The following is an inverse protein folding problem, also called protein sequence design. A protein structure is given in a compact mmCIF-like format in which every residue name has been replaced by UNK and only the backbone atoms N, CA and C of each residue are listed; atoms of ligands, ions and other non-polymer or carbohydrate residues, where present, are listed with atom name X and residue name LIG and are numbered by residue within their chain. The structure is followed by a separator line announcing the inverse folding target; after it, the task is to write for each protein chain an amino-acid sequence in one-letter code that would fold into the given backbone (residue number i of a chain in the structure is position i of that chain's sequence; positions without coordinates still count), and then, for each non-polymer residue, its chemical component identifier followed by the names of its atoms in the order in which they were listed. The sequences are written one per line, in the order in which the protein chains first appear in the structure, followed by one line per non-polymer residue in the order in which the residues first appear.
data_IF_257739496924
#
_entry.id   IF_257739496924
#
_cell.length_a   1.000
_cell.length_b   1.000
_cell.length_c   1.000
_cell.angle_alpha   90.00
_cell.angle_beta   90.00
_cell.angle_gamma   90.00
#
_symmetry.space_group_name_H-M   'P 1'
#
loop_
_entity.id
_entity.type
_entity.pdbx_description
1 polymer ?
#
# COMPACT_ATOMS: atom_id res chain seq x y z
N UNK A 1 12.28 12.79 2.46
CA UNK A 1 13.51 13.69 0.83
C UNK A 1 13.04 14.56 0.51
N UNK A 2 14.02 15.88 0.02
CA UNK A 2 12.96 17.09 -0.37
C UNK A 2 13.67 16.78 -2.01
N UNK A 3 12.48 17.15 -2.63
CA UNK A 3 12.16 16.64 -4.38
C UNK A 3 13.52 16.73 -4.76
N UNK A 4 14.02 18.25 -5.12
CA UNK A 4 14.76 18.94 -5.67
C UNK A 4 16.08 18.49 -5.85
N UNK A 5 16.62 17.86 -4.62
CA UNK A 5 17.94 17.02 -4.59
C UNK A 5 17.66 15.75 -5.02
N UNK A 6 16.51 15.36 -4.71
CA UNK A 6 16.50 13.89 -5.01
C UNK A 6 16.38 13.89 -6.89
N UNK A 7 15.44 14.49 -7.25
CA UNK A 7 15.51 14.54 -8.93
C UNK A 7 16.77 14.57 -9.42
N UNK A 8 17.86 15.80 -9.09
CA UNK A 8 18.76 16.45 -9.49
C UNK A 8 20.01 14.84 -9.15
N UNK A 9 19.65 14.52 -8.01
CA UNK A 9 20.78 12.86 -8.06
C UNK A 9 20.53 12.20 -9.26
N UNK A 10 18.98 11.59 -9.40
CA UNK A 10 18.64 10.31 -9.91
C UNK A 10 18.90 10.93 -11.16
N UNK A 11 18.30 11.95 -11.81
CA UNK A 11 19.11 12.39 -13.41
C UNK A 11 20.30 12.33 -13.13
N UNK A 12 21.56 12.59 -13.27
CA UNK A 12 22.74 11.91 -12.91
C UNK A 12 23.11 10.72 -13.26
N UNK A 13 22.22 9.84 -12.42
CA UNK A 13 22.20 8.48 -13.11
C UNK A 13 21.40 8.11 -14.08
N UNK A 14 21.01 8.88 -14.94
CA UNK A 14 20.10 8.73 -15.86
C UNK A 14 18.61 8.06 -15.33
N UNK A 15 17.76 8.68 -14.22
CA UNK A 15 17.07 7.73 -13.34
C UNK A 15 15.84 8.91 -14.23
N UNK A 16 15.03 8.89 -14.55
CA UNK A 16 13.85 9.93 -14.82
C UNK A 16 12.86 9.73 -13.45
N UNK A 17 12.79 10.48 -12.72
CA UNK A 17 11.58 10.86 -11.73
C UNK A 17 10.83 11.71 -11.95
N UNK A 18 9.12 11.05 -11.64
CA UNK A 18 8.23 11.50 -11.48
C UNK A 18 7.61 11.49 -10.18
N UNK A 19 6.60 12.94 -9.25
CA UNK A 19 6.28 13.13 -8.93
C UNK A 19 5.34 12.36 -8.55
N UNK A 20 4.41 11.94 -7.35
CA UNK A 20 3.02 11.06 -7.81
C UNK A 20 2.39 12.05 -6.23
N UNK A 21 2.72 12.45 -5.83
CA UNK A 21 2.37 13.23 -3.87
C UNK A 21 0.54 13.33 -4.21
N UNK A 22 0.21 13.79 -5.17
CA UNK A 22 -1.20 14.17 -5.68
C UNK A 22 -1.68 12.54 -5.94
N UNK A 23 -1.48 11.69 -6.54
CA UNK A 23 -2.14 10.42 -6.98
C UNK A 23 -2.12 9.71 -5.98
N UNK A 24 -0.78 9.20 -5.18
CA UNK A 24 -0.44 8.04 -4.94
C UNK A 24 0.44 8.52 -3.11
N UNK A 25 0.23 10.16 -2.69
CA UNK A 25 0.36 10.35 -1.21
C UNK A 25 -0.80 10.00 -0.11
N UNK A 26 -0.02 9.89 1.10
CA UNK A 26 -0.38 8.89 2.22
C UNK A 26 -1.35 9.74 3.13
N UNK A 27 -1.47 11.39 2.50
CA UNK A 27 -2.51 12.27 3.19
C UNK A 27 -3.52 12.52 2.18
N UNK A 28 -4.25 11.84 2.12
CA UNK A 28 -5.11 11.59 1.20
C UNK A 28 -6.66 12.64 2.27
N UNK A 29 -6.64 14.16 2.01
CA UNK A 29 -7.96 14.46 2.34
C UNK A 29 -9.50 14.06 2.23
N UNK A 30 -9.31 14.09 0.28
CA UNK A 30 -10.06 13.88 -0.30
C UNK A 30 -10.70 12.07 -0.12
N UNK A 31 -10.26 11.41 1.12
CA UNK A 31 -10.71 10.15 1.63
C UNK A 31 -10.70 9.29 2.75
N UNK A 32 -11.07 10.62 3.26
CA UNK A 32 -11.48 10.22 4.92
C UNK A 32 -12.18 9.48 5.16
N UNK A 33 -12.53 8.30 6.36
CA UNK A 33 -13.68 7.76 6.85
C UNK A 33 -13.98 9.05 8.35
N UNK A 34 -15.07 7.85 8.98
CA UNK A 34 -15.73 8.71 10.13
C UNK A 34 -14.73 9.45 11.47
N UNK A 35 -13.24 8.57 11.17
CA UNK A 35 -12.61 9.15 12.22
C UNK A 35 -11.51 10.22 12.03
N UNK A 36 -11.53 10.89 10.73
CA UNK A 36 -10.56 11.49 9.68
C UNK A 36 -9.43 10.67 9.29
N UNK A 37 -9.63 9.54 9.36
CA UNK A 37 -8.46 8.62 8.69
C UNK A 37 -8.56 8.53 7.76
N UNK A 38 -7.55 8.63 6.74
CA UNK A 38 -7.51 7.96 5.26
C UNK A 38 -7.58 6.57 5.18
N UNK A 39 -8.86 6.40 4.10
CA UNK A 39 -9.41 4.78 3.70
C UNK A 39 -8.75 4.67 2.62
N UNK A 40 -8.32 4.08 2.20
CA UNK A 40 -7.46 3.39 1.23
C UNK A 40 -8.47 2.61 0.26
N UNK A 41 -9.86 1.92 0.73
CA UNK A 41 -10.50 1.29 -0.07
C UNK A 41 -11.01 3.07 -1.07
N UNK A 42 -11.45 4.22 -0.41
CA UNK A 42 -12.20 4.82 -0.92
C UNK A 42 -10.71 5.98 -1.84
N UNK A 43 -9.67 5.81 -1.36
CA UNK A 43 -8.70 7.13 -1.26
C UNK A 43 -8.23 6.37 -3.24
N UNK A 44 -8.10 4.59 -3.52
CA UNK A 44 -8.23 4.21 -4.85
C UNK A 44 -9.24 4.74 -5.37
N UNK A 45 -10.18 5.21 -5.29
CA UNK A 45 -11.64 5.13 -6.42
C UNK A 45 -11.31 6.67 -6.22
N UNK A 46 -10.55 7.46 -6.48
CA UNK A 46 -10.70 9.48 -6.25
C UNK A 46 -9.96 9.13 -7.82
N UNK A 47 -10.36 10.09 -8.26
CA UNK A 47 -10.17 10.55 -9.91
C UNK A 47 -8.45 10.93 -9.94
N UNK A 48 -8.02 11.24 -9.08
CA UNK A 48 -6.24 11.60 -8.87
C UNK A 48 -5.67 10.57 -8.76
N UNK A 49 -6.27 9.56 -7.72
CA UNK A 49 -5.80 8.01 -7.80
C UNK A 49 -5.25 7.02 -9.12
N UNK A 50 -6.91 7.42 -9.62
CA UNK A 50 -7.51 6.77 -10.99
C UNK A 50 -6.39 7.44 -12.03
N UNK A 51 -5.57 9.03 -11.76
CA UNK A 51 -4.78 9.49 -12.99
C UNK A 51 -3.70 8.81 -12.85
N UNK A 52 -3.19 8.48 -11.61
CA UNK A 52 -1.92 7.84 -11.10
C UNK A 52 -1.92 7.02 -12.25
N UNK A 53 -2.98 6.27 -11.75
CA UNK A 53 -2.83 4.64 -12.54
C UNK A 53 -2.62 4.65 -13.64
N UNK A 54 -3.52 5.37 -14.55
CA UNK A 54 -3.22 5.53 -16.22
C UNK A 54 -1.63 5.56 -16.43
N UNK A 55 -0.96 7.13 -15.84
CA UNK A 55 0.19 7.40 -16.41
C UNK A 55 1.35 6.24 -16.04
N UNK A 56 1.14 5.78 -14.52
CA UNK A 56 2.34 4.25 -14.51
C UNK A 56 1.51 2.95 -15.70
N UNK A 57 0.54 2.62 -16.12
CA UNK A 57 0.04 1.62 -16.60
C UNK A 57 0.73 2.08 -18.12
N UNK A 58 0.51 3.65 -18.94
CA UNK A 58 1.17 4.28 -19.76
C UNK A 58 2.67 3.90 -19.61
N UNK A 59 3.09 4.18 -18.64
CA UNK A 59 5.03 3.94 -18.39
C UNK A 59 5.49 2.38 -18.68
N UNK A 60 4.65 1.71 -18.13
CA UNK A 60 4.83 -0.09 -17.82
C UNK A 60 4.70 -0.58 -19.73
N UNK A 61 3.48 0.18 -20.02
CA UNK A 61 3.15 -0.49 -21.64
C UNK A 61 4.25 -0.03 -22.54
N UNK A 62 4.79 1.04 -22.07
CA UNK A 62 6.24 1.76 -23.15
C UNK A 62 7.40 0.88 -22.71
N UNK A 63 7.70 0.30 -21.87
CA UNK A 63 8.57 -0.67 -21.28
C UNK A 63 9.36 -0.13 -20.17
N UNK A 64 8.63 1.09 -19.60
CA UNK A 64 9.98 1.45 -18.70
C UNK A 64 9.81 0.16 -17.25
N UNK A 65 10.55 0.02 -16.28
CA UNK A 65 11.04 -0.34 -14.99
C UNK A 65 10.88 0.66 -13.89
N UNK A 66 9.65 0.32 -13.45
CA UNK A 66 9.30 1.72 -12.52
C UNK A 66 9.86 1.11 -10.96
N UNK A 67 10.27 2.11 -10.07
CA UNK A 67 10.15 1.89 -9.20
C UNK A 67 9.91 3.06 -8.01
N UNK A 68 8.54 2.51 -7.22
CA UNK A 68 7.51 3.48 -6.86
C UNK A 68 8.56 3.56 -4.97
N UNK A 69 8.96 5.13 -4.40
CA UNK A 69 9.60 5.34 -3.39
C UNK A 69 8.79 5.76 -2.64
N UNK A 70 9.11 5.66 -0.85
CA UNK A 70 8.11 6.37 0.24
C UNK A 70 8.98 6.64 0.95
N UNK A 71 9.22 7.38 2.06
CA UNK A 71 9.80 7.40 3.27
C UNK A 71 10.06 6.28 3.95
N UNK A 72 8.87 5.46 4.25
CA UNK A 72 9.14 4.38 4.73
C UNK A 72 10.41 3.05 4.62
N UNK A 73 11.18 3.14 5.02
CA UNK A 73 11.98 1.58 4.74
C UNK A 73 11.31 0.32 4.67
N UNK A 74 10.20 -0.19 5.80
CA UNK A 74 9.76 -1.41 6.10
C UNK A 74 8.62 -1.26 5.06
N UNK A 75 8.52 -2.27 3.66
CA UNK A 75 7.23 -2.39 3.04
C UNK A 75 6.05 -2.43 3.50
N UNK A 76 6.01 -3.05 5.06
CA UNK A 76 4.53 -3.31 5.73
C UNK A 76 3.65 -2.25 6.42
N UNK A 77 4.90 -1.26 6.97
CA UNK A 77 4.47 0.18 7.40
C UNK A 77 4.43 0.91 6.25
N UNK A 78 3.85 0.55 5.18
CA UNK A 78 3.74 2.05 4.13
C UNK A 78 2.89 1.70 3.88
N UNK A 79 1.80 2.77 3.34
CA UNK A 79 1.00 3.51 2.43
C UNK A 79 0.83 2.56 0.65
N UNK A 80 2.27 2.66 0.35
CA UNK A 80 2.57 1.73 -0.49
C UNK A 80 2.34 0.64 -0.48
N UNK A 81 2.68 -0.55 0.22
CA UNK A 81 2.09 -1.48 0.26
C UNK A 81 0.50 -1.39 0.47
N UNK A 82 0.06 -1.16 1.40
CA UNK A 82 -1.24 -1.27 1.63
C UNK A 82 -2.51 -0.89 0.74
N UNK A 83 -2.10 0.19 -0.04
CA UNK A 83 -3.11 1.10 -1.01
C UNK A 83 -2.35 1.23 -2.67
N UNK A 84 -0.91 1.25 -2.94
CA UNK A 84 -0.75 1.64 -4.32
C UNK A 84 -0.55 0.22 -5.19
N UNK A 85 0.36 -0.50 -4.43
CA UNK A 85 1.10 -1.72 -4.39
C UNK A 85 -0.04 -3.06 -4.56
N UNK A 86 -0.84 -3.08 -3.74
CA UNK A 86 -2.22 -3.66 -3.14
C UNK A 86 -2.58 -3.36 -4.77
N UNK A 87 -3.34 -2.34 -5.07
CA UNK A 87 -3.83 -2.13 -6.56
C UNK A 87 -3.46 -2.70 -7.85
N UNK A 88 -2.15 -2.43 -7.95
CA UNK A 88 -1.58 -2.69 -8.84
C UNK A 88 -1.59 -4.65 -8.61
N UNK A 89 -1.07 -5.28 -7.88
CA UNK A 89 -1.23 -6.60 -7.81
C UNK A 89 -2.71 -6.99 -7.69
N UNK A 90 -3.72 -6.59 -7.51
CA UNK A 90 -5.07 -7.35 -7.43
C UNK A 90 -5.83 -7.22 -9.06
N UNK A 91 -4.59 -5.98 -10.04
CA UNK A 91 -4.90 -5.61 -11.66
C UNK A 91 -4.35 -6.10 -12.33
N UNK A 92 -3.28 -7.81 -11.59
CA UNK A 92 -2.74 -8.15 -12.46
C UNK A 92 -1.20 -7.57 -12.75
N UNK A 93 -0.26 -6.71 -12.29
CA UNK A 93 0.49 -6.65 -12.06
C UNK A 93 1.69 -7.11 -11.33
N UNK A 94 2.90 -7.29 -11.61
CA UNK A 94 3.70 -8.12 -11.03
C UNK A 94 4.35 -7.02 -10.43
N UNK A 95 4.28 -7.02 -8.71
CA UNK A 95 4.67 -6.50 -7.95
C UNK A 95 5.74 -6.76 -6.88
N UNK A 96 7.01 -6.33 -7.10
CA UNK A 96 8.40 -6.59 -6.01
C UNK A 96 8.68 -5.82 -4.89
N UNK A 97 8.57 -5.82 -3.84
CA UNK A 97 8.93 -5.35 -2.90
C UNK A 97 10.78 -5.29 -2.78
N UNK A 98 11.15 -3.49 -2.93
CA UNK A 98 12.63 -3.83 -2.55
C UNK A 98 13.02 -4.06 -1.23
N UNK A 99 13.94 -4.43 -0.83
CA UNK A 99 13.99 -4.57 0.55
C UNK A 99 15.68 -4.56 0.92
N UNK A 100 15.98 -4.51 2.05
CA UNK A 100 17.09 -4.65 2.74
C UNK A 100 17.20 -5.95 3.63
N UNK A 101 18.91 -7.09 3.09
CA UNK A 101 18.87 -7.76 3.57
C UNK A 101 19.31 -7.67 5.46
N UNK A 102 19.87 -8.84 6.18
CA UNK A 102 20.36 -8.61 7.41
C UNK A 102 21.72 -8.48 7.36
N UNK A 103 22.24 -8.58 6.01
CA UNK A 103 24.36 -8.22 5.60
C UNK A 103 23.88 -7.02 4.86
N UNK A 104 22.43 -6.37 5.37
CA UNK A 104 22.49 -4.64 4.24
C UNK A 104 22.62 -5.15 2.61
N UNK A 105 22.70 -6.35 2.15
CA UNK A 105 22.48 -6.38 0.38
C UNK A 105 21.13 -5.71 0.53
N UNK A 106 20.73 -6.33 -1.05
CA UNK A 106 19.37 -5.12 -1.76
C UNK A 106 18.68 -6.72 -2.28
N UNK A 107 17.66 -7.00 -1.75
CA UNK A 107 17.04 -7.95 -2.44
C UNK A 107 15.60 -7.58 -2.75
N UNK A 108 14.29 -8.54 -3.59
CA UNK A 108 13.24 -8.54 -3.54
C UNK A 108 12.48 -9.69 -2.91
N UNK A 109 11.30 -9.03 -2.92
CA UNK A 109 9.71 -9.75 -2.06
C UNK A 109 8.88 -9.88 -2.54
N UNK A 110 8.01 -10.46 -3.12
CA UNK A 110 7.16 -10.44 -4.25
C UNK A 110 5.54 -10.12 -3.20
N UNK A 111 5.09 -9.24 -3.29
CA UNK A 111 4.01 -8.73 -3.02
C UNK A 111 2.71 -9.90 -2.11
N UNK A 112 2.45 -10.66 -3.10
CA UNK A 112 1.83 -12.25 -2.39
C UNK A 112 2.39 -12.52 -1.37
N UNK A 113 3.84 -12.70 -1.67
CA UNK A 113 4.91 -13.10 0.08
C UNK A 113 4.49 -12.18 1.06
N UNK A 114 4.50 -11.08 0.95
CA UNK A 114 4.45 -10.05 1.97
C UNK A 114 3.07 -9.70 2.39
N UNK A 115 2.27 -9.95 1.18
CA UNK A 115 0.69 -10.31 1.92
C UNK A 115 0.11 -11.49 2.72
N UNK A 116 0.94 -12.05 2.79
CA UNK A 116 0.79 -13.92 3.44
C UNK A 116 1.23 -13.46 4.83
N UNK A 117 2.25 -12.83 4.89
CA UNK A 117 3.13 -12.62 6.04
C UNK A 117 2.08 -11.90 7.09
N UNK A 118 1.60 -10.77 6.29
CA UNK A 118 1.00 -9.56 7.28
C UNK A 118 -0.34 -10.63 7.30
N UNK A 119 -1.08 -11.75 6.82
CA UNK A 119 -2.29 -12.40 7.33
C UNK A 119 -2.21 -13.39 8.67
N UNK A 120 -0.93 -14.17 7.86
CA UNK A 120 -0.24 -14.89 9.14
C UNK A 120 -0.11 -14.51 10.66
N UNK A 121 0.70 -12.79 10.44
CA UNK A 121 0.60 -12.17 11.59
C UNK A 121 -0.57 -11.53 12.50
N UNK A 122 -1.75 -11.17 11.09
CA UNK A 122 -2.80 -10.99 12.14
C UNK A 122 -3.86 -11.73 12.79
N UNK A 123 -3.75 -13.18 12.10
CA UNK A 123 -4.26 -14.24 12.68
C UNK A 123 -3.74 -14.53 13.75
N UNK A 124 -2.22 -14.85 13.96
CA UNK A 124 -1.40 -14.93 15.28
C UNK A 124 -2.25 -13.53 15.88
N UNK A 125 -2.08 -12.87 15.72
CA UNK A 125 -2.48 -11.95 16.71
C UNK A 125 -3.76 -11.31 17.30
N UNK A 126 -4.72 -12.49 16.70
CA UNK A 126 -5.95 -12.20 16.74
C UNK A 126 -6.65 -10.79 16.95
N UNK A 127 -5.87 -10.08 15.64
CA UNK A 127 -6.72 -9.13 15.05
C UNK A 127 -7.75 -9.17 13.80
N UNK A 128 -7.44 -10.38 13.67
CA UNK A 128 -8.60 -11.04 11.99
C UNK A 128 -8.80 -12.53 12.53
N UNK A 129 -10.33 -13.02 11.92
CA UNK A 129 -10.54 -14.22 12.38
C UNK A 129 -9.79 -15.22 11.31
N UNK A 130 -9.85 -16.24 12.01
CA UNK A 130 -8.58 -17.93 11.70
C UNK A 130 -9.72 -18.51 10.68
N UNK A 131 -9.53 -19.21 9.60
CA UNK A 131 -10.47 -19.81 8.94
C UNK A 131 -10.08 -20.98 9.45
N UNK A 132 -11.35 -21.56 9.91
CA UNK A 132 -11.57 -23.07 10.26
C UNK A 132 -12.26 -23.73 8.95
N UNK A 133 -11.75 -25.50 8.91
CA UNK A 133 -12.57 -26.32 8.59
C UNK A 133 -14.05 -25.90 8.16
N UNK A 134 -14.52 -26.51 7.47
CA UNK A 134 -16.03 -26.15 7.29
C UNK A 134 -16.72 -27.25 8.26
N UNK A 135 -17.43 -26.42 9.26
CA UNK A 135 -18.05 -27.69 10.07
C UNK A 135 -18.91 -28.78 9.26
N UNK A 136 -19.95 -29.41 10.10
CA UNK A 136 -20.28 -30.59 9.71
C UNK A 136 -21.65 -30.06 8.86
N UNK A 137 -22.21 -28.40 8.89
CA UNK A 137 -23.27 -28.02 8.46
C UNK A 137 -22.79 -26.82 7.17
N UNK A 138 -21.44 -26.63 6.96
CA UNK A 138 -21.22 -25.48 5.84
C UNK A 138 -21.05 -24.53 5.97
N UNK A 139 -20.94 -24.15 7.46
CA UNK A 139 -20.65 -22.78 7.72
C UNK A 139 -19.46 -22.55 8.04
N UNK A 140 -18.71 -21.98 6.61
CA UNK A 140 -17.38 -20.98 7.02
C UNK A 140 -17.49 -19.43 7.87
N UNK A 141 -17.07 -19.24 8.64
CA UNK A 141 -17.53 -17.51 9.06
C UNK A 141 -16.65 -16.71 8.22
N UNK A 142 -15.41 -17.26 7.46
CA UNK A 142 -14.28 -16.40 6.84
C UNK A 142 -13.79 -17.16 5.62
N UNK A 143 -14.08 -16.70 4.39
CA UNK A 143 -13.39 -16.68 3.47
C UNK A 143 -11.80 -16.59 3.15
N UNK A 144 -10.60 -17.18 2.47
CA UNK A 144 -9.45 -16.78 2.44
C UNK A 144 -9.27 -15.41 1.64
N UNK A 145 -10.50 -15.04 0.95
CA UNK A 145 -10.86 -13.63 0.47
C UNK A 145 -10.71 -12.80 1.23
N UNK A 146 -12.22 -13.15 1.79
CA UNK A 146 -12.58 -12.14 3.15
C UNK A 146 -11.57 -11.54 4.20
N UNK A 147 -10.42 -12.89 4.31
CA UNK A 147 -9.40 -12.71 5.43
C UNK A 147 -8.57 -11.81 4.75
N UNK A 148 -8.23 -11.66 3.73
CA UNK A 148 -7.34 -10.95 3.25
C UNK A 148 -7.71 -9.55 2.91
N UNK A 149 -8.89 -9.16 2.98
CA UNK A 149 -9.63 -7.98 2.86
C UNK A 149 -9.90 -7.66 4.40
N UNK A 150 -9.78 -8.14 5.38
CA UNK A 150 -9.83 -7.59 6.82
C UNK A 150 -8.75 -7.55 7.23
N UNK A 151 -7.40 -8.29 6.68
CA UNK A 151 -6.09 -7.64 6.72
C UNK A 151 -5.63 -6.47 5.96
N UNK A 152 -5.95 -6.10 5.05
CA UNK A 152 -5.62 -4.96 4.66
C UNK A 152 -6.52 -3.70 5.37
N UNK A 153 -7.63 -4.02 5.95
CA UNK A 153 -8.68 -2.87 6.64
C UNK A 153 -7.92 -2.89 8.03
N UNK A 154 -7.40 -3.87 8.50
CA UNK A 154 -6.69 -3.66 9.78
C UNK A 154 -5.27 -3.12 9.49
N UNK A 155 -4.70 -3.33 8.62
CA UNK A 155 -3.60 -2.48 8.29
C UNK A 155 -3.54 -1.13 7.81
N UNK A 156 -5.01 -0.81 7.27
CA UNK A 156 -5.19 0.64 6.83
C UNK A 156 -5.51 1.65 8.35
N UNK A 157 -6.40 0.70 9.28
CA UNK A 157 -6.53 1.60 10.43
C UNK A 157 -5.29 1.57 11.38
N UNK A 158 -3.77 1.14 11.09
CA UNK A 158 -2.80 0.80 12.10
C UNK A 158 -1.95 1.95 11.12
N UNK A 159 -1.98 2.18 9.88
CA UNK A 159 -0.77 2.93 8.90
C UNK A 159 -1.28 4.57 8.44
N UNK A 160 -2.88 4.38 8.38
CA UNK A 160 -3.02 5.31 7.79
C UNK A 160 -3.20 6.95 8.26
N UNK A 161 -2.28 7.67 7.65
CA UNK A 161 -2.67 9.17 7.88
C UNK A 161 -3.81 9.34 8.91
N UNK A 162 -3.95 10.50 9.98
CA UNK A 162 -5.02 10.88 10.78
C UNK A 162 -4.98 12.30 10.89
N UNK A 163 -6.28 13.10 10.13
CA UNK A 163 -6.14 14.42 10.07
C UNK A 163 -6.31 15.36 11.38
N UNK A 164 -5.56 16.19 12.42
CA UNK A 164 -5.96 16.65 13.10
C UNK A 164 -7.44 17.72 12.98
N UNK A 165 -8.26 17.37 14.01
CA UNK A 165 -9.07 18.48 14.09
C UNK A 165 -8.79 19.46 14.55
N UNK A 166 -8.61 20.71 14.45
CA UNK A 166 -8.42 22.01 15.07
C UNK A 166 -9.27 22.22 15.51
N UNK A 167 -9.41 21.98 17.15
CA UNK A 167 -10.06 22.81 17.84
C UNK A 167 -10.03 23.92 18.31
N UNK A 168 -10.76 24.62 17.49
CA UNK A 168 -10.75 26.12 17.94
C UNK A 168 -11.31 26.39 18.94
N UNK A 169 -10.15 26.51 20.14
CA UNK A 169 -10.78 27.00 21.48
C UNK A 169 -11.42 28.66 21.31
N UNK A 170 -12.64 28.78 21.78
CA UNK A 170 -13.36 29.81 21.65
C UNK A 170 -13.08 30.23 22.76
#
# INVERSE_FOLDING_TARGET
FNQQPLQAALQREHIHYLHFRNEFGARRTDALDADNKVDFEKAVQTPAFQEGVKRLMDGLHKGYRISLMCSEANPLECHRFAMVSRYFFEHGVDVQHIVHDEQGGVTTIPHQALQDEMVKEYVRKKKIPQIHPPDIFGENECTKDQQIILAYRQKNKEIAYQQETEEYYV
#
